data_IF_769146292306
#
_entry.id   IF_769146292306
#
_cell.length_a   1.000
_cell.length_b   1.000
_cell.length_c   1.000
_cell.angle_alpha   90.00
_cell.angle_beta   90.00
_cell.angle_gamma   90.00
#
_symmetry.space_group_name_H-M   'P 1'
#
loop_
_entity.id
_entity.type
_entity.pdbx_description
1 polymer ?
#
# COMPACT_ATOMS: atom_id res chain seq x y z
N UNK A 1 15.46 -1.41 10.23
CA UNK A 1 15.64 -1.02 8.87
C UNK A 1 15.30 0.57 8.64
N UNK A 2 16.60 1.42 8.07
CA UNK A 2 16.02 2.76 7.70
C UNK A 2 15.60 3.30 6.57
N UNK A 3 15.55 4.34 6.20
CA UNK A 3 14.70 4.44 4.86
C UNK A 3 15.99 4.52 3.83
N UNK A 4 17.26 4.74 4.14
CA UNK A 4 18.35 4.85 3.25
C UNK A 4 18.76 3.49 3.18
N UNK A 5 18.48 2.51 3.71
CA UNK A 5 18.90 1.19 3.25
C UNK A 5 17.40 0.70 2.59
N UNK A 6 16.21 1.30 3.20
CA UNK A 6 15.02 0.59 2.07
C UNK A 6 15.08 0.14 1.01
N UNK A 7 15.62 1.91 0.21
CA UNK A 7 15.53 2.32 -0.87
C UNK A 7 17.01 1.91 -1.82
N UNK A 8 17.34 0.83 -1.27
CA UNK A 8 18.52 0.26 -1.69
C UNK A 8 17.72 -1.13 -2.47
N UNK A 9 16.80 -1.32 -2.08
CA UNK A 9 16.03 -2.86 -2.68
C UNK A 9 14.68 -2.48 -3.29
N UNK A 10 14.41 -3.18 -4.25
CA UNK A 10 13.05 -3.51 -5.18
C UNK A 10 12.17 -4.36 -4.14
N UNK A 11 11.25 -4.33 -4.79
CA UNK A 11 10.09 -5.74 -3.53
C UNK A 11 10.39 -6.92 -4.25
N UNK A 12 11.34 -7.25 -4.60
CA UNK A 12 11.98 -8.52 -4.40
C UNK A 12 13.10 -9.20 -3.62
N UNK A 13 14.17 -8.59 -3.52
CA UNK A 13 14.77 -8.05 -2.68
C UNK A 13 14.60 -8.13 -1.25
N UNK A 14 13.05 -6.73 -1.14
CA UNK A 14 12.77 -6.55 0.36
C UNK A 14 12.03 -8.33 0.67
N UNK A 15 11.47 -8.78 -0.29
CA UNK A 15 10.72 -9.63 0.26
C UNK A 15 11.84 -10.77 0.68
N UNK A 16 12.68 -10.65 -0.33
CA UNK A 16 13.76 -12.01 -0.26
C UNK A 16 14.55 -11.77 1.56
N UNK A 17 15.09 -10.39 2.17
CA UNK A 17 15.27 -10.17 3.27
C UNK A 17 14.32 -10.39 4.34
N UNK A 18 12.88 -10.33 4.58
CA UNK A 18 12.06 -11.08 4.84
C UNK A 18 12.23 -12.48 5.00
N UNK A 19 11.73 -13.28 3.64
CA UNK A 19 11.79 -14.70 3.53
C UNK A 19 13.41 -15.49 4.50
N UNK A 20 14.48 -14.80 4.19
CA UNK A 20 15.46 -15.21 5.33
C UNK A 20 15.78 -14.35 6.40
N UNK A 21 14.96 -13.80 7.11
CA UNK A 21 14.91 -13.13 8.47
C UNK A 21 15.62 -12.40 8.57
N UNK A 22 16.58 -11.37 7.34
CA UNK A 22 17.48 -10.86 7.76
C UNK A 22 17.07 -9.30 8.36
N UNK A 23 15.77 -9.20 8.03
CA UNK A 23 14.90 -8.38 8.60
C UNK A 23 13.34 -8.54 8.72
N UNK A 24 12.37 -8.01 9.58
CA UNK A 24 10.81 -8.58 9.47
C UNK A 24 10.45 -7.80 8.52
N UNK A 25 9.09 -8.33 8.59
CA UNK A 25 8.00 -7.48 7.89
C UNK A 25 7.56 -5.69 8.16
N UNK A 26 7.98 -6.08 9.90
CA UNK A 26 7.28 -4.81 10.73
C UNK A 26 8.09 -3.73 10.61
N UNK A 27 9.82 -4.33 10.89
CA UNK A 27 10.57 -3.04 10.16
C UNK A 27 10.62 -2.62 9.20
N UNK A 28 10.42 -3.53 7.72
CA UNK A 28 10.33 -3.19 6.59
C UNK A 28 8.90 -2.02 6.29
N UNK A 29 7.90 -1.85 7.40
CA UNK A 29 6.40 -1.24 6.83
C UNK A 29 6.73 -0.66 7.87
N UNK A 30 8.02 -0.24 8.77
CA UNK A 30 8.13 1.11 9.55
C UNK A 30 8.89 2.22 9.04
N UNK A 31 9.78 1.14 8.12
CA UNK A 31 10.76 2.42 7.19
C UNK A 31 9.77 3.19 5.96
N UNK A 32 8.43 2.90 5.43
CA UNK A 32 7.44 2.95 4.07
C UNK A 32 6.91 3.80 5.41
N UNK A 33 6.42 3.36 6.12
CA UNK A 33 5.32 4.91 7.19
C UNK A 33 5.84 5.52 7.45
N UNK A 34 7.15 5.69 8.18
CA UNK A 34 8.06 7.12 8.41
C UNK A 34 8.08 7.68 7.23
N UNK A 35 9.00 7.57 5.90
CA UNK A 35 8.54 8.20 4.97
C UNK A 35 7.41 8.40 4.54
N UNK A 36 6.29 7.63 4.47
CA UNK A 36 5.40 8.38 4.33
C UNK A 36 4.56 9.59 5.30
N UNK A 37 5.12 9.57 6.77
CA UNK A 37 4.74 10.70 7.19
C UNK A 37 6.15 11.87 7.09
N UNK A 38 6.98 11.61 6.64
CA UNK A 38 7.66 12.34 5.96
C UNK A 38 7.33 13.22 4.95
N UNK A 39 6.61 12.60 3.62
CA UNK A 39 6.69 13.69 2.57
C UNK A 39 5.40 13.71 2.29
N UNK A 40 4.47 13.18 3.24
CA UNK A 40 2.97 13.09 2.99
C UNK A 40 2.44 14.52 3.40
N UNK A 41 3.30 15.38 4.16
CA UNK A 41 2.81 16.59 4.43
C UNK A 41 2.95 17.77 3.32
N UNK A 42 3.81 17.43 2.35
CA UNK A 42 4.44 18.18 1.33
C UNK A 42 3.38 18.23 -0.17
N UNK A 43 3.42 16.33 -0.58
CA UNK A 43 3.23 16.24 -1.32
C UNK A 43 1.68 15.28 -1.52
N UNK A 44 1.00 14.93 -0.34
CA UNK A 44 -0.30 15.23 -0.11
C UNK A 44 -0.48 13.40 -0.73
N UNK A 45 0.46 12.40 -0.94
CA UNK A 45 0.60 11.16 -1.26
C UNK A 45 -0.21 10.82 -1.37
N UNK A 46 -1.00 10.05 -0.15
CA UNK A 46 -1.78 9.60 0.98
C UNK A 46 -2.94 10.38 0.53
N UNK A 47 -4.25 9.42 -0.16
CA UNK A 47 -5.97 10.05 -0.06
C UNK A 47 -6.07 9.12 1.38
N UNK A 48 -6.00 8.11 1.47
CA UNK A 48 -6.31 6.96 2.54
C UNK A 48 -4.90 6.73 3.15
N UNK A 49 -4.87 7.09 4.49
CA UNK A 49 -4.39 6.17 5.48
C UNK A 49 -4.66 4.90 5.87
N UNK A 50 -4.40 3.77 5.68
CA UNK A 50 -4.54 2.79 5.57
C UNK A 50 -3.81 2.01 7.15
N UNK A 51 -2.76 2.64 7.59
CA UNK A 51 -1.82 2.04 8.60
C UNK A 51 -2.17 1.32 9.61
N UNK A 52 -3.51 1.63 10.35
CA UNK A 52 -4.17 0.79 10.98
C UNK A 52 -4.33 -0.79 10.47
N UNK A 53 -5.01 -1.06 9.66
CA UNK A 53 -5.11 -2.19 8.71
C UNK A 53 -4.10 -3.21 8.47
N UNK A 54 -2.81 -2.29 8.03
CA UNK A 54 -1.57 -2.91 7.66
C UNK A 54 -0.76 -3.32 8.75
N UNK A 55 -0.89 -2.11 10.56
CA UNK A 55 -0.27 -3.12 11.70
C UNK A 55 -0.99 -4.49 11.74
N UNK A 56 -2.25 -4.45 11.50
CA UNK A 56 -3.11 -5.34 11.79
C UNK A 56 -3.17 -6.59 11.09
N UNK A 57 -2.31 -6.53 9.73
CA UNK A 57 -1.69 -7.58 8.92
C UNK A 57 -1.35 -8.61 9.24
N UNK A 58 -1.86 -9.77 8.90
CA UNK A 58 -1.47 -11.23 9.15
C UNK A 58 -0.66 -11.66 7.49
N UNK A 59 0.20 -12.11 7.72
CA UNK A 59 1.03 -12.88 6.34
C UNK A 59 0.06 -14.18 5.91
N UNK A 60 -0.08 -14.02 4.93
CA UNK A 60 -1.20 -15.47 3.84
C UNK A 60 -0.40 -16.78 4.19
N UNK A 61 1.31 -16.38 3.53
CA UNK A 61 1.93 -17.36 3.70
C UNK A 61 3.28 -17.16 3.03
N UNK A 62 4.04 -17.95 3.98
CA UNK A 62 5.50 -17.34 3.63
C UNK A 62 6.32 -17.94 2.03
N UNK A 63 5.03 -18.95 1.28
CA UNK A 63 5.51 -18.70 -0.01
C UNK A 63 5.21 -17.94 -0.75
N UNK A 64 4.57 -16.89 -0.21
CA UNK A 64 4.09 -15.27 -0.78
C UNK A 64 5.18 -14.77 -2.01
N UNK A 65 4.92 -14.91 -2.96
CA UNK A 65 7.00 -13.91 -3.59
C UNK A 65 6.78 -12.20 -3.23
N UNK A 66 5.86 -11.77 -2.86
CA UNK A 66 6.01 -10.68 -2.41
C UNK A 66 5.36 -10.36 -1.04
N UNK A 67 5.51 -11.57 0.02
CA UNK A 67 5.09 -11.46 1.57
C UNK A 67 5.67 -10.50 2.18
N UNK A 68 4.80 -9.76 3.09
CA UNK A 68 5.34 -8.65 3.45
C UNK A 68 5.48 -6.96 3.30
N UNK A 69 5.19 -7.20 1.87
CA UNK A 69 6.83 -5.94 1.33
C UNK A 69 5.43 -5.14 1.18
N UNK A 70 5.40 -3.34 1.62
CA UNK A 70 5.10 -2.56 2.17
C UNK A 70 4.06 -2.17 0.10
N UNK A 71 2.98 -1.49 0.23
CA UNK A 71 2.56 -1.35 -0.86
C UNK A 71 1.41 -0.23 -0.88
N UNK A 72 1.59 0.70 -1.56
CA UNK A 72 0.46 2.01 -2.05
C UNK A 72 -0.03 1.98 -2.89
N UNK A 73 -1.68 1.56 -2.62
CA UNK A 73 -2.43 0.76 -3.73
C UNK A 73 -3.27 2.15 -4.04
N UNK A 74 -3.16 2.15 -5.50
CA UNK A 74 -4.14 2.95 -6.25
C UNK A 74 -5.26 3.55 -5.92
N UNK A 75 -5.62 4.69 -5.74
CA UNK A 75 -7.07 4.93 -4.98
C UNK A 75 -8.34 5.51 -6.41
N UNK A 76 -7.97 4.14 -7.72
CA UNK A 76 -8.56 4.04 -8.83
C UNK A 76 -8.79 2.37 -9.34
N UNK A 77 -9.99 2.16 -9.89
CA UNK A 77 -9.88 0.81 -9.79
C UNK A 77 -9.82 -0.54 -9.10
N UNK A 78 -9.31 0.51 -8.25
CA UNK A 78 -8.30 -0.90 -7.18
C UNK A 78 -9.42 -0.88 -5.92
N UNK A 79 -10.61 -1.53 -5.87
CA UNK A 79 -11.63 -1.52 -5.05
C UNK A 79 -11.07 -3.01 -3.69
N UNK A 80 -10.84 -2.38 -2.77
CA UNK A 80 -10.57 -3.32 -1.19
C UNK A 80 -11.60 -3.10 -0.61
N UNK A 81 -12.21 -4.37 -0.11
CA UNK A 81 -13.02 -4.50 0.60
C UNK A 81 -13.34 -4.35 1.87
N UNK A 82 -13.95 -2.59 2.31
CA UNK A 82 -14.11 -2.03 3.88
C UNK A 82 -13.71 -1.17 3.67
N UNK A 83 -13.07 -0.93 2.56
CA UNK A 83 -12.15 0.60 2.17
C UNK A 83 -12.71 1.66 1.23
N UNK A 84 -12.95 3.05 1.26
CA UNK A 84 -13.74 3.44 -0.23
C UNK A 84 -12.81 3.52 -0.95
N UNK A 85 -13.36 3.54 -2.77
CA UNK A 85 -12.59 4.24 -3.43
C UNK A 85 -13.19 5.30 -3.99
N UNK A 86 -12.11 6.43 -3.92
CA UNK A 86 -12.43 7.42 -4.13
C UNK A 86 -11.97 8.04 -5.78
N UNK A 87 -11.72 7.41 -5.95
CA UNK A 87 -11.07 7.94 -7.47
C UNK A 87 -10.93 9.32 -7.82
N UNK A 88 -10.39 9.77 -6.78
CA UNK A 88 -10.07 11.58 -6.93
C UNK A 88 -11.49 11.92 -6.62
N UNK A 89 -12.73 11.53 -6.65
CA UNK A 89 -14.03 12.47 -6.82
C UNK A 89 -14.74 12.47 -5.35
N UNK A 90 -15.15 13.68 -5.07
CA UNK A 90 -15.97 14.00 -3.95
C UNK A 90 -17.35 13.18 -4.16
N UNK A 91 -17.67 13.04 -5.02
CA UNK A 91 -18.94 11.97 -5.62
C UNK A 91 -19.13 10.42 -4.94
N UNK A 92 -17.70 10.03 -4.87
CA UNK A 92 -17.40 8.58 -4.48
C UNK A 92 -17.09 8.33 -2.72
N UNK A 93 -17.29 9.30 -2.09
CA UNK A 93 -16.90 9.60 -0.32
C UNK A 93 -17.43 8.57 -0.04
N UNK A 94 -18.84 8.10 0.08
CA UNK A 94 -20.00 7.05 0.44
C UNK A 94 -19.16 5.43 -0.44
N UNK A 95 -18.53 5.70 -1.26
CA UNK A 95 -18.74 4.55 -1.93
C UNK A 95 -17.55 3.62 -1.54
N UNK A 96 -17.87 2.47 -0.50
CA UNK A 96 -17.39 1.66 -0.16
C UNK A 96 -17.67 0.17 -0.65
N UNK A 97 -16.31 -0.15 -0.89
CA UNK A 97 -16.27 -1.75 -1.38
C UNK A 97 -16.79 -2.80 -0.53
N UNK A 98 -17.40 -3.49 -1.26
CA UNK A 98 -18.50 -4.86 -0.76
C UNK A 98 -17.49 -5.77 -0.76
N UNK A 99 -16.59 -5.82 -1.80
CA UNK A 99 -15.69 -6.90 -2.06
C UNK A 99 -14.30 -6.00 -2.81
N UNK A 100 -13.37 -7.31 -3.22
CA UNK A 100 -11.90 -6.83 -3.53
C UNK A 100 -12.33 -6.42 -4.93
N UNK A 101 -11.37 -6.25 -5.74
CA UNK A 101 -11.56 -6.28 -7.19
C UNK A 101 -10.35 -7.59 -7.08
N UNK A 102 -10.90 -7.56 -8.40
CA UNK A 102 -9.44 -9.26 -9.04
C UNK A 102 -7.84 -8.98 -8.87
N UNK A 103 -7.72 -7.63 -9.20
CA UNK A 103 -6.23 -7.18 -9.20
C UNK A 103 -6.05 -6.94 -7.65
N UNK A 104 -6.82 -6.36 -6.63
CA UNK A 104 -6.75 -6.24 -4.81
C UNK A 104 -6.72 -7.96 -4.48
N UNK A 105 -7.18 -8.86 -5.24
CA UNK A 105 -6.78 -9.80 -4.77
C UNK A 105 -5.72 -11.15 -5.06
N UNK A 106 -5.51 -10.41 -6.68
CA UNK A 106 -3.98 -11.15 -6.66
C UNK A 106 -2.90 -9.94 -5.54
N UNK A 107 -3.22 -8.85 -5.01
CA UNK A 107 -2.29 -8.25 -4.32
C UNK A 107 -2.06 -8.70 -3.25
N UNK A 108 -3.43 -9.38 -2.46
CA UNK A 108 -3.08 -9.81 -1.47
C UNK A 108 -2.34 -11.14 -1.21
N UNK A 109 -2.80 -12.29 -2.85
CA UNK A 109 -2.07 -13.43 -2.66
C UNK A 109 -0.71 -13.35 -3.10
N UNK A 110 -0.38 -12.38 -3.53
CA UNK A 110 1.05 -11.99 -3.87
C UNK A 110 1.93 -11.82 -2.69
N UNK A 111 1.39 -11.29 -0.84
CA UNK A 111 1.79 -11.10 0.19
C UNK A 111 2.07 -9.67 0.52
N UNK A 112 1.45 -8.65 -0.41
CA UNK A 112 1.86 -7.23 -0.45
C UNK A 112 0.76 -6.94 0.92
N UNK A 113 1.54 -6.12 1.65
CA UNK A 113 0.94 -5.34 3.03
C UNK A 113 0.49 -3.77 2.32
N UNK A 114 -0.78 -3.85 2.61
CA UNK A 114 -0.93 -2.44 1.63
C UNK A 114 -1.10 -1.47 2.66
N UNK A 115 -0.64 -0.20 2.90
CA UNK A 115 -0.62 0.64 3.85
C UNK A 115 -1.13 2.41 3.38
N UNK A 116 -1.68 2.34 2.18
CA UNK A 116 -2.01 3.71 2.02
C UNK A 116 -2.96 3.38 1.37
N UNK A 117 -3.55 4.35 0.50
CA UNK A 117 -4.49 4.27 -0.84
C UNK A 117 -3.70 5.54 -1.61
N UNK A 118 -3.27 5.90 -2.62
CA UNK A 118 -2.51 6.65 -3.32
C UNK A 118 -3.27 7.92 -4.01
N UNK A 119 -3.11 9.24 -3.79
CA UNK A 119 -3.88 10.16 -4.54
C UNK A 119 -4.05 10.48 -6.05
N UNK A 120 -5.03 10.32 -6.82
CA UNK A 120 -5.33 9.93 -8.09
C UNK A 120 -6.22 11.77 -8.60
N UNK A 121 -5.85 12.09 -10.25
CA UNK A 121 -6.70 12.99 -10.49
C UNK A 121 -8.08 11.86 -11.00
N UNK A 122 -8.73 13.06 -10.27
CA UNK A 122 -10.49 13.23 -10.87
C UNK A 122 -10.76 12.28 -12.03
N UNK A 123 -11.05 10.83 -11.49
CA UNK A 123 -11.30 9.52 -12.69
C UNK A 123 -10.11 9.11 -13.71
N UNK A 124 -9.01 9.23 -13.07
CA UNK A 124 -7.83 9.05 -13.50
C UNK A 124 -8.12 9.93 -15.21
N UNK A 125 -8.78 11.20 -15.08
CA UNK A 125 -8.64 11.89 -16.25
C UNK A 125 -7.38 12.62 -17.10
N UNK A 126 -6.66 12.73 -15.93
CA UNK A 126 -5.48 14.09 -16.63
C UNK A 126 -4.22 13.46 -15.87
N UNK A 127 -3.10 13.46 -16.62
CA UNK A 127 -1.42 13.12 -16.43
C UNK A 127 -1.15 13.64 -15.25
N UNK A 128 -1.89 14.28 -14.20
CA UNK A 128 -0.93 15.13 -12.95
C UNK A 128 -2.18 14.90 -11.76
N UNK A 129 -1.70 15.25 -10.30
CA UNK A 129 -2.77 15.44 -9.69
C UNK A 129 -1.82 16.43 -8.52
N UNK A 130 -2.64 16.88 -8.33
CA UNK A 130 -2.44 18.36 -7.12
C UNK A 130 -3.72 17.95 -5.92
#
# INVERSE_FOLDING_TARGET
MQFQEYRQYDAVGLAELIRTGAVSADEVLQAALARLDEVNPLLQLAAQDCRKRALAWQMPSEAAPLAGVPFALKDLLADWRGVPTLSGSRMMRTHIAARNSHLVDAYERAGLRVFAKTTVPEWGLMPYTE
#
